data_IF_567472879535
#
_entry.id   IF_567472879535
#
_cell.length_a   1.000
_cell.length_b   1.000
_cell.length_c   1.000
_cell.angle_alpha   90.00
_cell.angle_beta   90.00
_cell.angle_gamma   90.00
#
_symmetry.space_group_name_H-M   'P 1'
#
loop_
_entity.id
_entity.type
_entity.pdbx_description
1 polymer ?
#
# COMPACT_ATOMS: atom_id res chain seq x y z
N UNK A 1 -5.83 8.79 2.67
CA UNK A 1 -5.47 10.26 2.90
C UNK A 1 -3.67 9.62 3.65
N UNK A 2 -3.28 10.59 3.82
CA UNK A 2 -1.82 10.61 4.99
C UNK A 2 -2.57 10.15 6.52
N UNK A 3 -1.18 9.33 6.82
CA UNK A 3 -0.93 8.95 8.49
C UNK A 3 -2.63 7.78 8.63
N UNK A 4 -3.32 7.39 7.72
CA UNK A 4 -4.59 6.33 7.80
C UNK A 4 -4.00 5.43 8.18
N UNK A 5 -3.24 4.80 8.88
CA UNK A 5 -2.21 3.66 9.10
C UNK A 5 -2.26 2.13 8.14
N UNK A 6 -2.65 2.99 6.52
CA UNK A 6 -2.99 1.99 5.57
C UNK A 6 -1.12 1.31 5.47
N UNK A 7 -0.05 2.01 5.47
CA UNK A 7 1.44 1.23 5.22
C UNK A 7 1.26 0.19 6.98
N UNK A 8 0.73 0.24 7.66
CA UNK A 8 1.11 -0.22 8.77
C UNK A 8 -0.03 -1.66 8.90
N UNK A 9 -1.38 -1.24 8.48
CA UNK A 9 -1.96 -2.40 8.17
C UNK A 9 -1.36 -3.42 7.18
N UNK A 10 -1.37 -2.53 5.45
CA UNK A 10 -0.77 -3.29 4.87
C UNK A 10 0.57 -4.48 4.69
N UNK A 11 1.44 -3.12 4.59
CA UNK A 11 2.95 -3.71 5.09
C UNK A 11 3.55 -4.16 6.06
N UNK A 12 3.10 -4.52 7.46
CA UNK A 12 3.04 -4.92 8.75
C UNK A 12 2.22 -5.87 8.95
N UNK A 13 1.30 -5.61 9.61
CA UNK A 13 0.25 -6.38 10.46
C UNK A 13 -0.85 -7.82 8.74
N UNK A 14 -0.76 -7.57 7.88
CA UNK A 14 -1.82 -8.14 7.04
C UNK A 14 -0.45 -9.14 6.50
N UNK A 15 0.73 -8.76 6.24
CA UNK A 15 2.19 -10.19 6.33
C UNK A 15 2.07 -10.68 7.92
N UNK A 16 2.36 -10.06 8.11
CA UNK A 16 2.31 -10.88 10.19
C UNK A 16 0.88 -12.05 9.74
N UNK A 17 0.03 -11.52 9.77
CA UNK A 17 -1.16 -12.47 9.99
C UNK A 17 -1.56 -13.23 8.87
N UNK A 18 -1.26 -13.16 7.40
CA UNK A 18 -1.06 -13.82 6.35
C UNK A 18 -0.03 -14.80 7.20
N UNK A 19 1.17 -14.57 7.32
CA UNK A 19 2.44 -15.62 7.76
C UNK A 19 1.91 -16.25 9.07
N UNK A 20 1.01 -15.99 9.76
CA UNK A 20 0.56 -16.59 10.90
C UNK A 20 -0.59 -17.63 10.77
N UNK A 21 -1.04 -17.42 9.51
CA UNK A 21 -2.37 -18.19 8.89
C UNK A 21 -1.26 -19.30 8.36
N UNK A 22 -0.69 -19.25 7.40
CA UNK A 22 -0.14 -19.71 6.30
C UNK A 22 2.04 -19.20 6.72
N UNK A 23 2.71 -20.29 7.26
CA UNK A 23 4.30 -19.85 6.90
C UNK A 23 5.00 -20.15 5.99
N UNK A 24 4.00 -20.68 5.00
CA UNK A 24 5.06 -20.81 3.58
C UNK A 24 4.34 -19.90 2.79
N UNK A 25 4.20 -18.81 3.01
CA UNK A 25 3.24 -17.79 2.07
C UNK A 25 4.83 -17.00 2.11
N UNK A 26 5.39 -16.65 0.68
CA UNK A 26 6.17 -15.98 0.39
C UNK A 26 5.73 -14.26 -0.17
N UNK A 27 6.09 -13.25 0.67
CA UNK A 27 5.69 -11.86 0.42
C UNK A 27 7.22 -10.91 0.36
N UNK A 28 6.46 -10.26 -1.06
CA UNK A 28 7.47 -9.07 -1.26
C UNK A 28 6.67 -7.43 -1.18
N UNK A 29 7.37 -7.15 -0.50
CA UNK A 29 7.31 -5.94 -0.20
C UNK A 29 8.24 -4.82 -0.94
N UNK A 30 7.86 -3.98 -1.18
CA UNK A 30 7.76 -3.00 -1.82
C UNK A 30 7.80 -1.19 -1.68
N UNK A 31 8.66 -0.30 -1.23
CA UNK A 31 8.51 0.47 -1.13
C UNK A 31 9.15 1.93 -2.37
N UNK A 32 9.14 3.37 -2.29
CA UNK A 32 10.26 4.22 -2.74
C UNK A 32 11.37 4.37 -2.31
N UNK A 33 11.62 4.32 -0.96
CA UNK A 33 12.83 3.93 -0.47
C UNK A 33 13.37 2.23 -0.05
N UNK A 34 14.32 2.14 0.44
CA UNK A 34 14.93 1.31 1.34
C UNK A 34 14.65 1.01 2.21
N UNK A 35 15.06 2.67 3.49
CA UNK A 35 14.59 2.45 4.22
C UNK A 35 13.51 2.48 4.81
N UNK A 36 12.72 3.16 4.14
CA UNK A 36 10.92 2.64 4.72
C UNK A 36 10.15 1.23 4.23
N UNK A 37 10.75 0.48 3.28
CA UNK A 37 10.64 -0.91 3.24
C UNK A 37 11.27 -1.88 4.33
N UNK A 38 12.41 -1.36 4.50
CA UNK A 38 13.21 -2.06 5.83
C UNK A 38 12.58 -1.77 7.21
N UNK A 39 12.29 0.02 7.42
CA UNK A 39 11.62 0.03 8.52
C UNK A 39 10.18 -0.62 8.65
N UNK A 40 9.40 -1.25 7.71
CA UNK A 40 8.37 -2.44 7.58
C UNK A 40 8.67 -3.42 8.09
N UNK A 41 9.73 -3.81 7.41
CA UNK A 41 10.30 -5.21 7.43
C UNK A 41 10.43 -5.70 9.38
N UNK A 42 11.39 -4.73 9.97
CA UNK A 42 11.12 -4.54 10.96
C UNK A 42 10.51 -4.57 12.36
N UNK A 43 9.29 -3.63 11.70
CA UNK A 43 8.19 -3.58 12.32
C UNK A 43 7.21 -5.01 12.28
N UNK A 44 7.18 -5.77 11.13
CA UNK A 44 6.58 -6.77 11.00
C UNK A 44 7.13 -8.11 11.70
N UNK A 45 8.64 -8.20 11.72
CA UNK A 45 8.83 -8.94 12.38
C UNK A 45 9.12 -8.57 14.24
N UNK A 46 9.31 -7.78 14.73
CA UNK A 46 8.76 -7.12 15.78
C UNK A 46 7.53 -8.25 16.43
N UNK A 47 6.64 -7.87 15.67
CA UNK A 47 4.88 -8.08 15.46
C UNK A 47 4.93 -9.91 15.87
N UNK A 48 5.74 -10.11 14.82
CA UNK A 48 5.61 -12.28 14.68
C UNK A 48 6.66 -12.70 15.91
N UNK A 49 7.67 -12.07 16.32
CA UNK A 49 8.25 -12.27 17.71
C UNK A 49 7.57 -12.01 18.61
N UNK A 50 6.93 -11.23 19.24
CA UNK A 50 6.00 -11.18 19.85
C UNK A 50 4.57 -12.10 20.71
N UNK A 51 5.74 -11.94 22.06
CA UNK A 51 4.71 -13.50 22.73
C UNK A 51 3.52 -14.11 22.56
N UNK A 52 2.31 -12.71 22.80
CA UNK A 52 1.13 -13.41 21.88
C UNK A 52 0.99 -13.59 20.59
N UNK A 53 1.31 -13.21 19.90
CA UNK A 53 1.52 -13.47 18.18
C UNK A 53 1.79 -15.27 18.23
N UNK A 54 3.06 -15.07 19.10
CA UNK A 54 3.84 -16.57 18.79
C UNK A 54 2.76 -17.91 19.55
N UNK A 55 2.36 -17.38 20.72
CA UNK A 55 0.82 -17.83 21.11
C UNK A 55 -0.38 -18.57 20.34
N UNK A 56 -0.66 -17.10 19.33
CA UNK A 56 -1.66 -17.28 18.48
C UNK A 56 -1.85 -18.36 17.32
N UNK A 57 -0.11 -17.89 16.83
CA UNK A 57 0.57 -18.81 15.85
C UNK A 57 1.80 -19.35 15.95
N UNK A 58 1.56 -20.41 16.79
CA UNK A 58 2.27 -21.17 16.61
C UNK A 58 3.56 -22.12 16.29
N UNK A 59 3.10 -22.24 15.14
CA UNK A 59 4.10 -23.00 13.70
C UNK A 59 4.19 -21.76 12.98
N UNK A 60 4.76 -20.57 13.33
CA UNK A 60 5.05 -19.71 12.32
C UNK A 60 6.53 -18.77 13.29
N UNK A 61 7.28 -19.49 12.88
CA UNK A 61 8.71 -19.23 13.61
C UNK A 61 9.40 -18.70 12.53
N UNK A 62 10.52 -17.56 12.69
CA UNK A 62 11.90 -16.65 11.76
C UNK A 62 12.77 -17.78 12.31
N UNK A 63 13.30 -18.44 10.90
CA UNK A 63 14.21 -18.95 10.26
C UNK A 63 15.69 -18.36 11.43
N UNK A 64 16.39 -18.78 12.57
CA UNK A 64 17.12 -17.61 13.02
C UNK A 64 18.48 -17.46 12.28
N UNK A 65 18.95 -18.24 11.12
CA UNK A 65 20.31 -18.31 10.06
C UNK A 65 20.09 -17.20 9.07
N UNK A 66 18.31 -17.17 8.88
CA UNK A 66 17.51 -16.43 7.57
C UNK A 66 16.45 -15.12 7.73
N UNK A 67 17.62 -14.55 8.92
CA UNK A 67 17.08 -12.95 9.08
C UNK A 67 17.99 -12.03 8.83
N UNK A 68 18.10 -11.51 8.48
CA UNK A 68 18.47 -10.06 7.56
C UNK A 68 17.62 -8.71 7.73
N UNK A 69 18.07 -7.65 7.64
CA UNK A 69 17.22 -6.40 7.28
C UNK A 69 16.04 -6.31 6.44
N UNK A 70 16.86 -6.63 5.32
CA UNK A 70 16.00 -6.99 4.03
C UNK A 70 15.01 -8.09 4.10
N UNK A 71 15.18 -9.14 4.81
CA UNK A 71 15.10 -10.27 4.75
C UNK A 71 14.24 -11.37 6.15
N UNK A 72 13.36 -11.87 5.99
CA UNK A 72 13.37 -13.24 6.92
C UNK A 72 12.66 -14.26 6.45
N UNK A 73 13.16 -15.34 6.67
CA UNK A 73 12.39 -16.29 6.24
C UNK A 73 11.27 -17.63 7.70
N UNK A 74 10.70 -18.36 7.44
CA UNK A 74 10.09 -18.58 8.18
C UNK A 74 10.55 -20.26 8.32
N UNK A 75 10.78 -21.26 9.58
CA UNK A 75 10.69 -22.37 9.68
C UNK A 75 10.52 -23.25 8.67
N UNK A 76 8.99 -22.75 8.14
CA UNK A 76 8.40 -23.63 7.03
C UNK A 76 8.76 -23.15 5.31
N UNK A 77 9.68 -22.37 5.26
CA UNK A 77 10.53 -21.62 4.32
C UNK A 77 9.74 -20.70 3.01
N UNK A 78 8.33 -20.20 3.92
CA UNK A 78 8.33 -18.69 3.60
C UNK A 78 8.86 -17.72 3.45
N UNK A 79 8.71 -16.52 3.57
CA UNK A 79 9.20 -15.64 3.74
C UNK A 79 8.58 -14.27 3.67
N UNK A 80 9.41 -12.78 4.17
CA UNK A 80 8.78 -11.58 3.54
C UNK A 80 10.14 -11.26 3.10
N UNK A 81 10.26 -10.61 2.04
CA UNK A 81 11.51 -9.67 1.37
C UNK A 81 10.93 -8.15 1.45
N UNK A 82 12.09 -7.58 2.18
CA UNK A 82 11.51 -5.86 1.60
C UNK A 82 12.49 -5.23 0.46
N UNK A 83 12.07 -4.95 -0.30
CA UNK A 83 12.83 -4.25 -1.71
C UNK A 83 12.81 -2.68 -1.85
N UNK A 84 13.19 -1.77 -2.60
CA UNK A 84 13.06 -0.38 -3.21
C UNK A 84 12.47 -0.90 -4.57
N UNK A 85 11.80 0.11 -4.93
CA UNK A 85 11.25 0.19 -6.47
C UNK A 85 12.81 0.38 -7.49
N UNK A 86 13.26 -0.22 -8.35
CA UNK A 86 14.68 -0.40 -9.04
C UNK A 86 15.72 -1.39 -8.45
N UNK A 87 15.35 -1.22 -6.73
CA UNK A 87 16.23 -2.55 -6.12
C UNK A 87 16.29 -3.50 -6.83
N UNK A 88 17.38 -4.46 -6.57
CA UNK A 88 17.69 -5.64 -7.17
C UNK A 88 16.21 -6.95 -6.39
N UNK A 89 15.28 -7.01 -7.59
CA UNK A 89 14.44 -8.36 -7.49
C UNK A 89 15.86 -9.52 -7.73
N UNK A 90 16.07 -10.27 -7.13
CA UNK A 90 16.95 -11.37 -7.06
C UNK A 90 16.36 -12.34 -7.75
N UNK A 91 15.51 -12.29 -8.81
CA UNK A 91 14.71 -13.48 -9.30
C UNK A 91 13.83 -14.11 -8.47
N UNK A 92 13.74 -13.37 -7.45
CA UNK A 92 12.67 -13.65 -6.06
C UNK A 92 10.83 -13.24 -6.24
N UNK A 93 10.20 -14.66 -7.04
CA UNK A 93 8.60 -14.34 -6.82
C UNK A 93 8.32 -14.41 -5.43
N UNK A 94 7.09 -14.17 -5.61
CA UNK A 94 6.29 -14.22 -3.95
C UNK A 94 4.79 -14.65 -4.53
N UNK A 95 4.23 -14.97 -3.67
CA UNK A 95 2.90 -15.39 -3.57
C UNK A 95 1.77 -14.41 -3.35
N UNK A 96 2.28 -12.99 -2.89
CA UNK A 96 1.96 -11.61 -2.31
C UNK A 96 2.65 -10.79 -2.81
N UNK A 97 2.48 -9.54 -3.79
CA UNK A 97 3.20 -8.31 -3.81
C UNK A 97 2.43 -7.32 -3.34
N UNK A 98 3.28 -6.37 -2.50
CA UNK A 98 3.08 -5.28 -1.96
C UNK A 98 3.78 -3.94 -2.39
N UNK A 99 2.89 -3.13 -3.07
CA UNK A 99 3.19 -1.77 -3.36
C UNK A 99 3.29 -0.77 -2.13
N UNK A 100 3.66 -0.20 -1.65
CA UNK A 100 3.58 0.77 -0.72
C UNK A 100 3.97 1.96 -0.95
N UNK A 101 3.63 3.06 -1.29
CA UNK A 101 3.99 4.27 -1.56
C UNK A 101 5.28 4.14 -2.67
N UNK A 102 5.19 3.91 -3.36
CA UNK A 102 6.05 3.27 -4.52
C UNK A 102 6.60 4.34 -5.52
N UNK A 103 5.96 5.44 -5.49
CA UNK A 103 6.17 7.00 -5.79
C UNK A 103 6.25 8.40 -4.85
N UNK A 104 7.17 9.15 -4.17
CA UNK A 104 7.41 9.94 -3.77
C UNK A 104 6.78 11.46 -4.48
N UNK A 105 5.76 11.98 -3.51
CA UNK A 105 5.09 12.80 -3.81
C UNK A 105 5.43 13.89 -4.43
N UNK A 106 7.13 14.25 -4.38
CA UNK A 106 7.53 15.60 -5.03
C UNK A 106 8.56 14.77 -6.61
N UNK A 107 8.85 13.88 -6.37
CA UNK A 107 8.81 12.90 -7.95
C UNK A 107 7.63 13.23 -9.05
N UNK A 108 6.37 12.79 -8.48
CA UNK A 108 5.26 12.56 -8.66
C UNK A 108 5.01 14.06 -10.02
N UNK A 109 5.90 15.11 -10.03
CA UNK A 109 5.25 16.46 -10.37
C UNK A 109 6.67 16.33 -12.07
N UNK A 110 7.08 15.17 -11.71
CA UNK A 110 8.30 15.05 -12.95
C UNK A 110 7.56 13.55 -13.84
N UNK A 111 7.77 13.69 -15.40
CA UNK A 111 6.83 12.86 -15.69
C UNK A 111 7.76 11.31 -16.20
N UNK A 112 9.35 11.80 -16.16
CA UNK A 112 10.52 10.60 -16.94
C UNK A 112 10.43 10.15 -15.08
N UNK A 113 9.87 10.36 -13.94
CA UNK A 113 9.95 9.76 -12.81
C UNK A 113 9.27 8.40 -12.66
N UNK A 114 7.91 9.43 -13.08
CA UNK A 114 6.04 8.25 -13.18
C UNK A 114 6.34 7.62 -14.31
N UNK A 115 7.09 7.73 -15.31
CA UNK A 115 7.39 6.52 -16.82
C UNK A 115 8.37 5.65 -15.84
N UNK A 116 9.20 6.25 -15.20
CA UNK A 116 9.91 4.78 -14.59
C UNK A 116 9.57 4.18 -13.78
N UNK A 117 8.60 4.59 -12.82
CA UNK A 117 7.95 3.62 -11.82
C UNK A 117 7.16 2.73 -12.36
N UNK A 118 6.35 3.02 -13.51
CA UNK A 118 5.59 2.15 -14.27
C UNK A 118 5.85 1.19 -15.04
N UNK A 119 7.03 1.71 -16.06
CA UNK A 119 8.08 0.89 -16.57
C UNK A 119 8.56 -0.60 -15.89
N UNK A 120 9.30 0.45 -14.64
CA UNK A 120 9.60 -0.91 -13.64
C UNK A 120 9.01 -1.81 -13.32
N UNK A 121 7.76 -1.34 -12.92
CA UNK A 121 6.45 -2.26 -12.90
C UNK A 121 5.92 -3.21 -13.63
N UNK A 122 5.73 -2.83 -15.03
CA UNK A 122 5.29 -4.09 -15.67
C UNK A 122 6.46 -4.58 -16.11
N UNK A 123 8.11 -4.12 -16.54
CA UNK A 123 8.79 -5.14 -16.78
C UNK A 123 9.37 -5.81 -15.95
N UNK A 124 8.90 -5.35 -14.60
CA UNK A 124 10.07 -6.33 -13.90
C UNK A 124 9.03 -6.64 -12.63
N UNK A 125 7.86 -6.37 -11.80
CA UNK A 125 7.08 -7.16 -10.80
C UNK A 125 6.25 -7.68 -11.15
N UNK A 126 5.51 -7.02 -12.33
CA UNK A 126 3.78 -7.98 -12.85
C UNK A 126 4.54 -9.27 -13.37
N UNK A 127 5.46 -9.64 -13.18
CA UNK A 127 5.77 -10.81 -14.32
C UNK A 127 6.26 -11.69 -12.66
N UNK A 128 6.42 -11.37 -11.30
CA UNK A 128 7.12 -12.04 -10.63
C UNK A 128 6.07 -12.30 -9.37
N UNK A 129 4.78 -12.67 -9.89
CA UNK A 129 3.45 -13.63 -9.18
C UNK A 129 3.90 -15.06 -9.52
N UNK A 130 4.45 -16.34 -8.67
CA UNK A 130 4.70 -17.56 -9.04
C UNK A 130 3.48 -18.24 -9.50
N UNK A 131 2.18 -17.73 -9.64
CA UNK A 131 1.28 -18.05 -10.25
C UNK A 131 0.10 -17.07 -9.71
N UNK A 132 -0.11 -16.95 -11.67
CA UNK A 132 -0.80 -15.95 -11.86
C UNK A 132 -2.44 -15.77 -11.76
N UNK A 133 -3.19 -17.02 -11.41
CA UNK A 133 -4.41 -17.22 -11.01
C UNK A 133 -4.58 -16.73 -9.78
N UNK A 134 -3.69 -17.16 -8.57
CA UNK A 134 -3.81 -17.42 -7.67
C UNK A 134 -3.07 -15.80 -6.64
N UNK A 135 -2.13 -15.53 -6.54
CA UNK A 135 -1.58 -14.62 -6.11
C UNK A 135 -1.70 -13.42 -6.59
N UNK A 136 -1.18 -12.66 -5.83
CA UNK A 136 -2.52 -11.11 -5.00
C UNK A 136 -1.70 -10.21 -4.86
N UNK A 137 -1.55 -9.42 -6.00
CA UNK A 137 -1.24 -7.81 -5.64
C UNK A 137 -1.72 -7.15 -5.01
N UNK A 138 -1.02 -6.34 -4.62
CA UNK A 138 -1.90 -5.13 -3.47
C UNK A 138 -1.03 -3.96 -3.68
N UNK A 139 -1.46 -2.50 -4.29
CA UNK A 139 -1.05 -1.47 -4.26
C UNK A 139 -1.90 -0.47 -3.54
N UNK A 140 -1.10 0.22 -2.77
CA UNK A 140 -1.51 1.24 -1.62
C UNK A 140 -1.03 2.04 -1.57
N UNK A 141 -1.26 3.20 -2.04
CA UNK A 141 -1.02 4.67 -1.78
C UNK A 141 -1.80 5.66 -1.50
N UNK A 142 -1.47 6.65 -1.31
CA UNK A 142 -2.26 7.64 -1.35
C UNK A 142 -2.02 8.82 -2.95
N UNK A 143 -3.10 8.60 -3.51
CA UNK A 143 -2.65 9.66 -5.12
C UNK A 143 -2.49 11.21 -5.09
N UNK A 144 -1.19 10.97 -6.08
CA UNK A 144 -0.23 11.83 -5.93
C UNK A 144 -0.51 12.68 -7.35
N UNK A 145 -0.80 12.48 -8.21
CA UNK A 145 -0.88 12.61 -9.66
C UNK A 145 -1.92 12.23 -10.67
N UNK A 146 -2.46 12.03 -11.30
CA UNK A 146 -3.45 10.99 -12.16
C UNK A 146 -2.67 10.58 -12.85
N UNK A 147 -1.83 10.51 -13.96
CA UNK A 147 -0.71 9.72 -14.20
C UNK A 147 0.18 8.48 -12.86
N UNK A 148 0.10 8.69 -12.01
CA UNK A 148 0.37 7.91 -10.75
C UNK A 148 0.22 6.32 -11.48
N UNK A 149 1.25 5.40 -10.69
CA UNK A 149 1.05 3.69 -10.84
C UNK A 149 -0.41 3.61 -10.73
N UNK A 150 -1.22 3.86 -9.83
CA UNK A 150 -2.32 3.58 -9.26
C UNK A 150 -3.44 4.42 -10.70
N UNK A 151 -2.91 5.62 -11.38
CA UNK A 151 -4.12 5.94 -12.24
C UNK A 151 -3.86 5.20 -13.61
N UNK A 152 -2.60 4.32 -13.67
CA UNK A 152 -2.74 3.87 -14.94
C UNK A 152 -2.78 2.10 -14.68
N UNK A 153 -3.25 1.80 -13.83
CA UNK A 153 -3.80 0.42 -13.36
C UNK A 153 -4.85 0.56 -13.33
N UNK A 154 -5.59 1.59 -12.73
CA UNK A 154 -7.46 1.76 -12.77
C UNK A 154 -7.67 1.86 -14.77
N UNK A 155 -7.00 2.53 -15.09
CA UNK A 155 -7.19 2.96 -16.48
C UNK A 155 -7.07 1.37 -17.35
N UNK A 156 -6.28 0.37 -17.20
CA UNK A 156 -6.19 -0.67 -17.44
C UNK A 156 -7.23 -1.74 -17.22
N UNK A 157 -8.16 -1.43 -15.72
CA UNK A 157 -8.98 -2.53 -15.72
C UNK A 157 -8.47 -3.32 -14.84
N UNK A 158 -9.00 -4.39 -14.29
CA UNK A 158 -8.67 -5.66 -14.05
C UNK A 158 -8.57 -5.90 -12.17
N UNK A 159 -8.53 -4.29 -11.58
CA UNK A 159 -7.97 -4.10 -9.80
C UNK A 159 -9.91 -4.20 -9.44
N UNK A 160 -10.01 -4.42 -7.75
CA UNK A 160 -10.73 -4.76 -6.99
C UNK A 160 -10.25 -2.87 -6.59
N UNK A 161 -11.10 -1.83 -6.57
CA UNK A 161 -10.31 -0.39 -6.24
C UNK A 161 -10.90 0.04 -4.85
N UNK A 162 -10.43 0.04 -3.58
CA UNK A 162 -11.19 0.79 -2.66
C UNK A 162 -10.37 2.11 -2.37
N UNK A 163 -11.29 3.07 -2.61
CA UNK A 163 -11.13 4.90 -2.27
C UNK A 163 -11.97 5.00 -1.18
N UNK A 164 -11.19 5.48 -0.08
CA UNK A 164 -11.29 6.10 1.72
C UNK A 164 -10.96 7.76 1.12
N UNK A 165 -11.82 8.43 0.38
CA UNK A 165 -11.63 9.88 0.78
C UNK A 165 -11.09 10.39 2.30
N UNK A 166 -11.38 11.33 2.32
CA UNK A 166 -11.07 11.83 3.92
C UNK A 166 -12.51 12.80 4.19
N UNK A 167 -13.06 12.85 3.28
CA UNK A 167 -14.93 13.67 3.35
C UNK A 167 -15.44 12.79 1.95
N UNK A 168 -16.26 11.96 2.79
CA UNK A 168 -17.26 10.94 1.47
C UNK A 168 -17.89 11.98 0.44
N UNK A 169 -17.51 12.05 -0.91
CA UNK A 169 -17.69 12.78 -1.86
C UNK A 169 -19.64 11.96 -2.26
N UNK A 170 -19.73 11.04 -1.96
CA UNK A 170 -20.79 9.99 -2.04
C UNK A 170 -21.09 9.16 -1.09
N UNK A 171 -22.35 8.54 -0.97
CA UNK A 171 -22.55 7.72 -0.27
C UNK A 171 -21.19 6.18 -0.19
N UNK A 172 -20.90 5.42 0.55
CA UNK A 172 -20.07 4.48 0.45
C UNK A 172 -20.25 3.42 0.97
N UNK A 173 -20.48 1.88 0.94
CA UNK A 173 -20.59 1.06 1.40
C UNK A 173 -19.45 0.11 1.39
N UNK A 174 -18.63 -0.05 2.52
CA UNK A 174 -17.45 -0.69 2.26
C UNK A 174 -17.39 -2.55 2.90
N UNK A 175 -17.16 -3.07 2.24
CA UNK A 175 -17.22 -4.50 2.78
C UNK A 175 -16.09 -5.00 3.59
N UNK A 176 -16.72 -5.19 5.03
CA UNK A 176 -15.60 -5.20 5.78
C UNK A 176 -15.38 -7.05 6.01
N UNK A 177 -16.38 -8.23 5.51
CA UNK A 177 -16.51 -9.52 5.23
C UNK A 177 -18.01 -9.82 4.55
N UNK A 178 -17.85 -10.99 4.98
CA UNK A 178 -19.27 -11.88 4.17
C UNK A 178 -20.49 -10.90 4.82
N UNK A 179 -20.51 -10.53 6.03
CA UNK A 179 -21.71 -10.23 7.06
C UNK A 179 -21.45 -8.86 7.45
N UNK A 180 -20.13 -8.14 7.29
CA UNK A 180 -20.17 -7.12 8.01
C UNK A 180 -19.60 -5.39 6.76
N UNK A 181 -20.40 -4.91 6.57
CA UNK A 181 -20.55 -2.83 5.64
C UNK A 181 -19.82 -2.57 6.93
N UNK A 182 -19.10 -1.20 6.20
CA UNK A 182 -19.41 -0.11 6.91
C UNK A 182 -20.06 0.95 5.95
N UNK A 183 -20.66 1.68 6.06
CA UNK A 183 -21.14 2.69 5.30
C UNK A 183 -21.14 4.00 5.73
N UNK A 184 -20.42 4.79 5.05
CA UNK A 184 -20.69 6.37 4.75
C UNK A 184 -21.55 6.89 4.19
N UNK A 185 -22.09 8.09 4.66
CA UNK A 185 -23.15 8.89 3.96
C UNK A 185 -22.27 9.91 3.33
N UNK A 186 -23.32 10.82 2.04
CA UNK A 186 -21.93 12.05 1.90
C UNK A 186 -22.10 12.57 2.92
N UNK A 187 -20.71 13.74 2.60
CA UNK A 187 -19.82 14.48 4.15
C UNK A 187 -19.45 13.83 5.49
N UNK A 188 -19.66 12.70 5.45
CA UNK A 188 -18.88 11.46 6.54
C UNK A 188 -17.27 11.92 6.24
N UNK A 189 -16.91 12.16 7.27
CA UNK A 189 -15.70 12.50 7.94
C UNK A 189 -14.68 10.90 8.12
N UNK A 190 -13.51 10.73 7.39
CA UNK A 190 -12.97 9.08 7.32
C UNK A 190 -12.68 9.39 8.80
N UNK A 191 -12.44 9.76 9.61
CA UNK A 191 -11.67 9.52 11.11
C UNK A 191 -11.88 11.26 11.55
N UNK A 192 -13.09 11.07 12.45
CA UNK A 192 -13.93 12.65 12.52
C UNK A 192 -12.56 13.20 14.14
N UNK A 193 -12.22 11.72 15.18
CA UNK A 193 -11.15 11.72 16.09
C UNK A 193 -10.24 12.48 15.96
N UNK A 194 -9.43 11.99 14.50
CA UNK A 194 -8.08 12.24 14.47
C UNK A 194 -8.06 13.82 13.50
N UNK A 195 -9.19 14.11 12.66
CA UNK A 195 -9.08 14.86 11.55
C UNK A 195 -10.60 15.40 11.19
N UNK A 196 -11.09 15.89 12.50
CA UNK A 196 -12.36 16.41 12.74
C UNK A 196 -12.78 17.31 11.51
N UNK A 197 -13.85 17.33 10.60
CA UNK A 197 -14.10 18.66 9.51
C UNK A 197 -13.61 19.88 9.84
N UNK A 198 -13.60 20.51 11.01
CA UNK A 198 -13.29 21.71 10.76
C UNK A 198 -11.43 22.06 10.50
N UNK A 199 -10.99 20.97 10.97
CA UNK A 199 -9.45 20.90 10.62
C UNK A 199 -9.28 20.26 8.94
N UNK A 200 -9.93 19.88 8.09
CA UNK A 200 -9.36 19.08 7.29
C UNK A 200 -10.57 20.52 6.03
N UNK A 201 -11.29 21.34 6.28
CA UNK A 201 -11.61 22.48 5.87
C UNK A 201 -10.42 23.59 6.20
N UNK A 202 -9.49 23.74 7.15
CA UNK A 202 -8.35 24.40 7.54
C UNK A 202 -7.02 24.21 6.72
N UNK A 203 -7.02 22.97 6.44
CA UNK A 203 -5.78 22.26 5.71
C UNK A 203 -5.83 21.91 4.58
N UNK A 204 -7.21 22.41 3.47
CA UNK A 204 -7.79 22.42 2.08
C UNK A 204 -7.29 23.71 2.33
N UNK A 205 -7.86 24.51 2.73
CA UNK A 205 -7.00 26.34 2.44
C UNK A 205 -5.67 26.40 2.83
N UNK A 206 -5.19 25.40 3.51
CA UNK A 206 -2.97 26.17 3.30
C UNK A 206 -2.92 24.96 2.88
N UNK A 207 -2.81 23.93 2.02
CA UNK A 207 -2.22 23.31 1.05
C UNK A 207 -3.09 23.84 -0.29
N UNK A 208 -3.82 24.23 -0.39
CA UNK A 208 -5.05 24.32 -1.62
C UNK A 208 -5.76 23.03 -2.21
N UNK A 209 -7.00 23.54 -2.80
CA UNK A 209 -7.83 22.39 -3.52
C UNK A 209 -6.81 21.64 -3.75
N UNK A 210 -5.67 21.82 -4.93
CA UNK A 210 -5.57 21.11 -6.08
C UNK A 210 -4.69 20.09 -5.14
N UNK A 211 -3.86 20.00 -4.37
CA UNK A 211 -2.84 18.95 -3.89
C UNK A 211 -4.26 18.28 -2.63
N UNK A 212 -5.34 18.53 -2.19
CA UNK A 212 -5.99 18.27 -1.23
C UNK A 212 -7.01 17.00 -1.94
N UNK A 213 -7.13 17.25 -2.79
CA UNK A 213 -8.26 16.85 -4.28
C UNK A 213 -7.18 15.18 -4.10
N UNK A 214 -5.84 15.28 -4.44
CA UNK A 214 -5.38 14.47 -4.61
C UNK A 214 -5.03 13.67 -3.72
N UNK A 215 -4.60 14.23 -2.44
CA UNK A 215 -3.86 13.56 -1.07
C UNK A 215 -5.06 13.12 -0.03
N UNK A 216 -6.05 13.95 -0.24
CA UNK A 216 -6.90 13.43 0.71
C UNK A 216 -8.20 13.26 0.40
N UNK A 217 -8.46 13.37 -0.98
CA UNK A 217 -9.78 13.38 -1.85
C UNK A 217 -9.41 12.13 -2.68
N UNK A 218 -7.88 11.37 -2.86
CA UNK A 218 -7.87 10.43 -3.79
C UNK A 218 -8.35 10.56 -4.72
N UNK A 219 -8.15 12.13 -5.90
CA UNK A 219 -9.04 12.78 -6.81
C UNK A 219 -7.85 13.31 -7.18
N UNK A 220 -6.99 12.97 -7.93
CA UNK A 220 -5.62 13.92 -8.66
C UNK A 220 -6.73 14.90 -9.69
N UNK A 221 -6.59 15.70 -9.94
CA UNK A 221 -6.44 16.38 -11.31
C UNK A 221 -5.39 16.66 -12.39
N UNK A 222 -5.97 16.72 -13.53
CA UNK A 222 -4.88 17.60 -14.48
C UNK A 222 -4.47 19.35 -14.31
N UNK A 223 -3.24 19.59 -13.64
CA UNK A 223 -3.14 21.32 -13.42
C UNK A 223 -3.24 21.87 -14.32
N UNK A 224 -3.80 21.61 -15.46
CA UNK A 224 -4.20 22.53 -16.28
C UNK A 224 -5.56 22.37 -16.82
N UNK A 225 -6.89 22.07 -16.07
CA UNK A 225 -8.08 22.27 -16.32
C UNK A 225 -8.71 23.13 -15.71
N UNK A 226 -7.97 24.48 -16.29
CA UNK A 226 -8.87 25.85 -16.40
C UNK A 226 -8.85 26.78 -17.69
N UNK A 227 -8.43 25.53 -19.01
CA UNK A 227 -8.66 25.89 -20.21
C UNK A 227 -10.04 25.70 -21.09
N UNK A 228 -11.00 26.04 -20.82
CA UNK A 228 -11.70 25.56 -21.97
C UNK A 228 -11.48 26.33 -23.39
N UNK A 229 -11.49 24.60 -24.57
CA UNK A 229 -11.13 25.19 -25.44
C UNK A 229 -12.88 25.14 -26.30
#
# INVERSE_FOLDING_TARGET
PPRSLKSIAVSVAFPAYVLGRDPRQKIVCVSYSHELAYKHARDCRALIEAAWYRAIFPRTRIDRDKNTQAEFVTTRKGFRLATSVLGTLLGRGGNILILDDVLKPDEALFDVQRARVIEWYRGTLATRTDDKTRDITIVIQQRIHEEDLVGVLLEQGGWTHLNLPAIAEEAQIIPLGPHLVHLRAQGDVLHPAREPYEALVRLKTEMGSYAFAAQYQQSPAPRGGGTVK
#
